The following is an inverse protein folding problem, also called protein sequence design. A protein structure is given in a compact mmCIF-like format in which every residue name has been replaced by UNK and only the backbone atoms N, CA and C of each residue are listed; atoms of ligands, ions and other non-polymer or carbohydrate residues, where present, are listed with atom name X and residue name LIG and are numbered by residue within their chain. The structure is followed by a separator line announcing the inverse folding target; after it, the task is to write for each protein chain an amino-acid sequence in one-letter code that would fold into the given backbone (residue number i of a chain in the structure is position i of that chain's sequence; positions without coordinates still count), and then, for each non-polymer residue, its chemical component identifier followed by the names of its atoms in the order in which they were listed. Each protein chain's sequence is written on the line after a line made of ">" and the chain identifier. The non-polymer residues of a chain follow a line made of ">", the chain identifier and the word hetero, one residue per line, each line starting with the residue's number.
data_IF_859471616700
#
_entry.id   IF_859471616700
#
_cell.length_a   1.000
_cell.length_b   1.000
_cell.length_c   1.000
_cell.angle_alpha   90.00
_cell.angle_beta   90.00
_cell.angle_gamma   90.00
#
_symmetry.space_group_name_H-M   'P 1'
#
loop_
_entity.id
_entity.type
_entity.pdbx_description
1 polymer ?
#
# COMPACT_ATOMS: atom_id res chain seq x y z
N UNK A 1 27.42 -9.63 18.48
CA UNK A 1 26.23 -10.11 19.20
C UNK A 1 25.41 -10.40 18.77
N UNK A 2 24.57 -11.43 18.43
CA UNK A 2 23.76 -11.73 17.68
C UNK A 2 22.32 -10.95 18.21
N UNK A 3 21.46 -10.34 17.64
CA UNK A 3 20.65 -8.95 18.18
C UNK A 3 19.62 -9.82 18.54
N UNK A 4 18.67 -9.74 19.52
CA UNK A 4 17.61 -9.89 21.01
C UNK A 4 16.72 -10.19 19.41
N UNK A 5 16.59 -9.32 18.88
CA UNK A 5 15.11 -9.83 17.68
C UNK A 5 15.33 -11.50 17.56
N UNK A 6 16.45 -11.93 17.14
CA UNK A 6 16.60 -12.94 16.45
C UNK A 6 16.79 -13.77 17.63
N UNK A 7 17.96 -13.58 18.84
CA UNK A 7 17.73 -14.88 19.63
C UNK A 7 16.30 -15.23 20.54
N UNK A 8 15.17 -14.08 20.49
CA UNK A 8 14.32 -14.13 21.26
C UNK A 8 12.82 -14.62 19.76
N UNK A 9 13.53 -15.48 18.77
CA UNK A 9 12.66 -15.93 17.70
C UNK A 9 12.44 -16.99 18.03
N UNK A 10 10.91 -17.13 17.83
CA UNK A 10 10.29 -18.61 18.94
C UNK A 10 10.64 -19.94 17.70
N UNK A 11 11.01 -21.11 18.54
CA UNK A 11 10.80 -22.19 17.75
C UNK A 11 9.76 -22.76 17.47
N UNK A 12 8.24 -22.55 18.42
CA UNK A 12 7.01 -23.59 18.20
C UNK A 12 6.10 -22.68 18.26
N UNK A 13 5.24 -23.23 18.02
CA UNK A 13 3.98 -22.32 17.82
C UNK A 13 3.30 -21.83 19.33
N UNK A 14 3.81 -22.79 20.32
CA UNK A 14 3.43 -22.22 21.97
C UNK A 14 3.94 -20.90 22.30
N UNK A 15 5.32 -20.66 21.98
CA UNK A 15 5.97 -19.48 21.80
C UNK A 15 5.63 -18.44 20.96
N UNK A 16 5.20 -18.88 20.25
CA UNK A 16 4.79 -17.51 19.03
C UNK A 16 3.91 -16.65 19.74
N UNK A 17 3.76 -15.50 20.10
CA UNK A 17 3.29 -14.46 20.44
C UNK A 17 2.17 -13.82 19.51
N UNK A 18 1.02 -13.44 19.79
CA UNK A 18 0.44 -12.85 18.52
C UNK A 18 -0.33 -14.06 17.81
N UNK A 19 -1.18 -13.20 16.41
CA UNK A 19 -1.70 -13.87 15.63
C UNK A 19 -3.04 -15.10 16.09
N UNK A 20 -3.59 -15.03 16.83
CA UNK A 20 -4.41 -16.29 17.83
C UNK A 20 -5.41 -16.44 17.11
N UNK A 21 -5.92 -15.52 16.24
CA UNK A 21 -7.15 -16.20 15.13
C UNK A 21 -6.35 -17.18 14.09
N UNK A 22 -5.57 -16.90 13.90
CA UNK A 22 -4.53 -18.10 13.03
C UNK A 22 -3.87 -19.46 13.47
N UNK A 23 -3.04 -19.18 14.54
CA UNK A 23 -2.77 -20.17 15.11
C UNK A 23 -2.94 -20.56 16.70
N UNK A 24 -4.00 -19.71 16.81
CA UNK A 24 -4.64 -20.68 18.43
C UNK A 24 -5.25 -21.55 18.44
N UNK A 25 -5.69 -21.93 19.69
CA UNK A 25 -5.99 -23.44 20.09
C UNK A 25 -7.22 -23.25 19.03
N UNK A 26 -7.85 -24.90 18.01
CA UNK A 26 -8.65 -24.60 17.27
C UNK A 26 -8.36 -23.78 16.03
N UNK A 27 -7.71 -23.05 15.67
CA UNK A 27 -7.85 -22.02 14.95
C UNK A 27 -7.49 -22.75 13.13
N UNK A 28 -7.65 -22.29 12.39
CA UNK A 28 -7.84 -23.64 10.46
C UNK A 28 -6.46 -23.43 10.34
N UNK A 29 -5.06 -22.43 10.39
CA UNK A 29 -3.55 -23.10 10.48
C UNK A 29 -3.20 -24.04 11.30
N UNK A 30 -3.40 -23.79 12.25
CA UNK A 30 -2.93 -24.61 13.37
C UNK A 30 -3.39 -25.95 13.62
N UNK A 31 -4.72 -26.04 13.04
CA UNK A 31 -5.14 -27.74 12.95
C UNK A 31 -4.60 -28.39 11.58
N UNK A 32 -4.05 -27.43 10.31
CA UNK A 32 -3.79 -27.40 9.48
C UNK A 32 -2.28 -28.07 9.38
N UNK A 33 -1.68 -27.33 10.29
CA UNK A 33 -0.12 -28.01 11.10
C UNK A 33 0.18 -29.13 12.11
N UNK A 34 -1.21 -29.18 12.60
CA UNK A 34 -0.96 -30.48 13.44
C UNK A 34 -1.43 -31.10 12.88
N UNK A 35 -2.50 -31.60 11.69
CA UNK A 35 -2.51 -32.47 10.57
C UNK A 35 -1.38 -33.11 9.66
N UNK A 36 -0.43 -32.36 9.69
CA UNK A 36 1.21 -32.52 8.72
C UNK A 36 0.61 -32.04 7.45
N UNK A 37 -0.84 -31.46 7.12
CA UNK A 37 -1.14 -31.08 5.53
C UNK A 37 -1.26 -29.77 5.75
N UNK A 38 -0.24 -28.87 4.88
CA UNK A 38 -0.82 -27.56 4.39
C UNK A 38 -0.71 -27.23 3.32
N UNK A 39 -1.57 -26.80 2.78
CA UNK A 39 -1.63 -26.23 1.61
C UNK A 39 -0.57 -25.43 1.47
N UNK A 40 -0.69 -24.35 0.14
CA UNK A 40 0.15 -23.42 -0.16
C UNK A 40 -0.34 -22.24 -0.31
N UNK A 41 0.32 -21.50 0.62
CA UNK A 41 0.03 -20.04 1.49
C UNK A 41 0.63 -18.43 1.23
N UNK A 42 -0.09 -17.89 0.91
CA UNK A 42 0.75 -16.45 1.33
C UNK A 42 0.09 -15.51 2.48
N UNK A 43 1.10 -15.28 3.61
CA UNK A 43 1.36 -14.40 4.63
C UNK A 43 1.10 -13.03 4.11
N UNK A 44 0.50 -12.52 4.18
CA UNK A 44 -0.50 -10.72 3.91
C UNK A 44 0.14 -10.13 5.63
N UNK A 45 0.56 -9.25 5.71
CA UNK A 45 0.70 -8.26 7.05
C UNK A 45 1.81 -7.38 7.29
N UNK A 46 1.92 -6.79 8.01
CA UNK A 46 2.71 -5.59 8.41
C UNK A 46 4.45 -5.99 8.97
N UNK A 47 4.97 -5.53 8.34
CA UNK A 47 6.29 -5.90 9.23
C UNK A 47 7.05 -6.29 10.28
N UNK A 48 7.25 -7.05 10.72
CA UNK A 48 8.07 -7.52 12.45
C UNK A 48 6.71 -8.36 12.95
N UNK A 49 5.67 -8.38 12.31
CA UNK A 49 4.44 -9.75 13.04
C UNK A 49 5.47 -11.18 13.01
N UNK A 50 5.60 -11.61 12.28
CA UNK A 50 6.41 -12.54 13.27
C UNK A 50 6.10 -13.85 11.30
N UNK A 51 6.20 -13.32 9.92
CA UNK A 51 5.88 -13.99 8.98
C UNK A 51 6.89 -15.03 8.42
N UNK A 52 7.97 -14.85 8.39
CA UNK A 52 9.25 -15.64 8.01
C UNK A 52 9.44 -16.56 9.24
N UNK A 53 9.13 -15.93 11.27
CA UNK A 53 9.27 -16.76 11.75
C UNK A 53 7.97 -17.97 11.75
N UNK A 54 7.12 -17.45 11.74
CA UNK A 54 5.71 -18.78 11.63
C UNK A 54 6.19 -19.71 10.43
N UNK A 55 6.46 -19.52 9.16
CA UNK A 55 7.19 -20.07 8.44
C UNK A 55 8.01 -21.20 8.69
N UNK A 56 9.20 -20.80 9.42
CA UNK A 56 10.40 -21.58 10.20
C UNK A 56 9.65 -22.34 11.19
N UNK A 57 8.63 -22.05 11.91
CA UNK A 57 8.51 -23.05 13.18
C UNK A 57 7.50 -24.18 12.18
N UNK A 58 6.52 -23.91 11.20
CA UNK A 58 5.80 -24.60 10.56
C UNK A 58 6.82 -25.76 9.76
N UNK A 59 7.65 -25.27 9.05
CA UNK A 59 8.76 -26.50 8.70
C UNK A 59 9.36 -27.38 9.79
N UNK A 60 9.86 -27.13 10.83
CA UNK A 60 10.40 -26.91 11.57
C UNK A 60 9.35 -28.08 12.21
N UNK A 61 7.96 -28.03 12.46
CA UNK A 61 7.36 -29.57 13.38
C UNK A 61 6.82 -29.93 12.17
N UNK A 62 6.79 -29.74 10.97
CA UNK A 62 6.74 -30.92 9.78
C UNK A 62 7.93 -31.53 9.24
N UNK A 63 9.12 -31.68 9.63
CA UNK A 63 10.23 -31.94 9.45
C UNK A 63 10.35 -32.06 8.10
N UNK A 64 9.76 -31.12 7.30
CA UNK A 64 10.21 -31.05 5.67
C UNK A 64 11.35 -29.72 5.75
N UNK A 65 11.75 -30.06 4.03
CA UNK A 65 13.18 -29.43 3.81
C UNK A 65 12.34 -28.17 3.81
N UNK A 66 13.25 -26.91 4.02
CA UNK A 66 13.26 -25.75 3.74
C UNK A 66 14.13 -24.74 2.88
N UNK A 67 13.77 -24.08 1.64
CA UNK A 67 13.93 -23.76 1.02
C UNK A 67 13.67 -22.06 1.03
N UNK A 68 14.77 -21.21 1.39
CA UNK A 68 14.35 -20.00 1.54
C UNK A 68 14.96 -18.71 -0.17
N UNK A 69 14.20 -17.92 -0.35
CA UNK A 69 14.47 -17.77 -1.60
C UNK A 69 13.94 -15.76 -1.12
N UNK A 70 14.84 -14.80 -1.42
CA UNK A 70 14.88 -13.72 -0.78
C UNK A 70 14.31 -12.60 -2.43
N UNK A 71 13.68 -11.91 -2.55
CA UNK A 71 12.48 -11.16 -4.09
C UNK A 71 13.70 -10.17 -3.85
N UNK A 72 14.89 -9.89 -3.42
CA UNK A 72 15.66 -8.84 -3.60
C UNK A 72 16.67 -9.70 -4.37
N UNK A 73 17.30 -11.02 -4.14
CA UNK A 73 18.48 -11.55 -4.34
C UNK A 73 18.30 -12.18 -5.31
N UNK A 74 17.10 -12.85 -5.47
CA UNK A 74 17.07 -14.20 -6.20
C UNK A 74 16.32 -14.11 -7.82
N UNK A 75 17.29 -14.64 -8.34
CA UNK A 75 16.34 -14.31 -10.30
C UNK A 75 15.38 -15.39 -10.58
N UNK A 76 14.89 -15.93 -11.64
CA UNK A 76 14.08 -17.46 -11.92
C UNK A 76 14.90 -18.22 -11.91
N UNK A 77 16.12 -18.24 -12.52
CA UNK A 77 17.41 -19.53 -12.19
C UNK A 77 17.74 -19.92 -10.91
N UNK A 78 17.20 -19.04 -9.91
CA UNK A 78 17.19 -19.61 -8.79
C UNK A 78 15.82 -20.15 -8.07
N UNK A 79 14.53 -20.03 -8.39
CA UNK A 79 13.66 -20.41 -8.36
C UNK A 79 13.58 -21.92 -9.05
N UNK A 80 14.03 -21.94 -10.28
CA UNK A 80 14.35 -23.13 -11.11
C UNK A 80 15.30 -24.40 -10.78
N UNK A 81 16.05 -23.55 -10.26
CA UNK A 81 17.27 -24.37 -8.98
C UNK A 81 16.68 -25.37 -8.10
N UNK A 82 15.70 -24.24 -7.31
CA UNK A 82 15.27 -25.09 -5.66
C UNK A 82 13.99 -26.12 -6.44
N UNK A 83 13.35 -25.71 -7.68
CA UNK A 83 12.61 -26.81 -8.05
C UNK A 83 13.14 -27.83 -8.20
N UNK A 84 14.05 -27.88 -9.00
CA UNK A 84 14.69 -29.00 -9.87
C UNK A 84 15.04 -29.95 -8.42
N UNK A 85 16.04 -29.45 -7.35
CA UNK A 85 16.26 -30.17 -6.26
C UNK A 85 15.19 -30.48 -5.44
N UNK A 86 14.02 -30.02 -5.53
CA UNK A 86 12.77 -30.30 -5.12
C UNK A 86 11.86 -31.77 -5.67
N UNK A 87 12.32 -31.51 -6.93
CA UNK A 87 11.44 -32.54 -7.64
C UNK A 87 12.86 -34.04 -7.12
N UNK A 88 14.20 -33.51 -7.39
CA UNK A 88 15.30 -34.79 -7.19
C UNK A 88 14.99 -35.74 -5.74
N UNK A 89 14.68 -34.62 -4.75
CA UNK A 89 14.54 -35.38 -3.77
C UNK A 89 13.15 -36.27 -3.12
N UNK A 90 12.24 -35.73 -4.30
CA UNK A 90 10.93 -37.03 -4.00
C UNK A 90 11.22 -38.60 -4.69
N UNK A 91 12.09 -38.81 -5.34
CA UNK A 91 12.77 -39.78 -5.43
C UNK A 91 13.09 -40.82 -4.53
N UNK A 92 13.21 -39.97 -3.66
CA UNK A 92 13.30 -40.65 -2.08
C UNK A 92 12.02 -40.79 -0.88
N UNK A 93 11.15 -40.37 -1.33
CA UNK A 93 9.78 -40.80 -0.48
C UNK A 93 10.10 -39.62 0.85
N UNK A 94 10.51 -38.34 0.09
CA UNK A 94 10.51 -37.47 1.22
C UNK A 94 9.34 -36.14 1.36
N UNK A 95 9.14 -36.29 2.00
CA UNK A 95 7.75 -35.40 2.11
C UNK A 95 8.00 -33.45 1.04
N UNK A 96 6.98 -32.94 0.69
CA UNK A 96 7.08 -32.15 -0.31
C UNK A 96 7.76 -30.85 0.55
N UNK A 97 8.99 -30.35 -0.25
CA UNK A 97 9.52 -29.41 0.42
C UNK A 97 8.83 -28.03 0.50
N UNK A 98 8.85 -27.35 1.68
CA UNK A 98 8.55 -25.79 1.52
C UNK A 98 9.91 -24.90 0.91
N UNK A 99 8.86 -24.10 0.29
CA UNK A 99 9.70 -22.99 -0.77
C UNK A 99 9.21 -21.54 0.09
N UNK A 100 9.63 -21.34 0.94
CA UNK A 100 9.78 -20.00 1.30
C UNK A 100 10.24 -18.82 0.69
N UNK A 101 9.08 -17.69 0.16
CA UNK A 101 9.63 -16.30 -0.79
C UNK A 101 9.59 -15.05 0.04
N UNK A 102 10.37 -14.87 0.47
CA UNK A 102 10.28 -13.38 1.22
C UNK A 102 10.09 -12.46 0.31
N UNK A 103 8.83 -11.00 0.89
CA UNK A 103 8.51 -10.30 -0.33
C UNK A 103 8.19 -10.15 -1.46
N UNK A 104 7.21 -11.66 -1.48
CA UNK A 104 7.10 -12.10 -2.88
C UNK A 104 6.74 -11.33 -3.79
N UNK A 105 5.82 -9.63 -3.45
CA UNK A 105 5.17 -8.85 -3.98
C UNK A 105 6.64 -8.24 -5.02
N UNK A 106 7.73 -8.50 -5.00
CA UNK A 106 9.20 -8.14 -5.39
C UNK A 106 9.49 -9.10 -6.36
N UNK A 107 9.06 -10.24 -6.27
CA UNK A 107 9.38 -10.94 -7.67
C UNK A 107 8.12 -10.04 -9.07
N UNK A 108 8.92 -10.41 -9.81
CA UNK A 108 8.00 -10.08 -11.76
C UNK A 108 7.23 -11.05 -11.82
N UNK A 109 6.37 -10.58 -12.87
CA UNK A 109 5.23 -11.47 -12.83
C UNK A 109 6.00 -12.69 -13.41
N UNK A 110 7.02 -13.13 -14.38
CA UNK A 110 7.72 -14.27 -14.80
C UNK A 110 8.63 -14.79 -13.97
N UNK A 111 9.24 -14.29 -12.61
CA UNK A 111 9.54 -15.30 -11.60
C UNK A 111 8.22 -16.12 -10.93
N UNK A 112 6.66 -15.30 -10.54
CA UNK A 112 6.26 -15.63 -10.30
C UNK A 112 5.34 -16.72 -10.95
N UNK A 113 5.54 -16.79 -12.35
CA UNK A 113 4.85 -17.24 -13.65
C UNK A 113 5.54 -19.16 -13.49
N UNK A 114 7.21 -18.56 -12.90
CA UNK A 114 8.06 -19.99 -13.19
C UNK A 114 7.62 -20.95 -11.97
N UNK A 115 6.89 -20.39 -10.83
CA UNK A 115 5.98 -21.07 -9.78
C UNK A 115 4.89 -21.78 -9.84
N UNK A 116 4.14 -21.26 -10.51
CA UNK A 116 2.83 -22.03 -11.11
C UNK A 116 3.16 -23.52 -11.17
N UNK A 117 3.84 -24.10 -12.11
CA UNK A 117 3.89 -25.66 -12.43
C UNK A 117 4.32 -26.36 -11.07
N UNK A 118 4.95 -26.05 -10.33
CA UNK A 118 5.63 -26.64 -9.01
C UNK A 118 4.66 -26.61 -8.20
N UNK A 119 4.11 -25.04 -7.67
CA UNK A 119 2.83 -25.30 -6.78
C UNK A 119 1.49 -26.23 -7.23
N UNK A 120 1.48 -26.39 -8.36
CA UNK A 120 0.14 -26.38 -9.29
C UNK A 120 0.29 -28.55 -9.28
N UNK A 121 1.62 -28.46 -9.44
CA UNK A 121 1.88 -30.57 -8.87
C UNK A 121 2.42 -30.76 -8.03
N UNK A 122 2.19 -30.16 -6.83
CA UNK A 122 2.69 -30.17 -5.14
C UNK A 122 4.13 -30.67 -5.16
N UNK A 123 5.01 -30.09 -6.29
CA UNK A 123 6.56 -30.17 -6.04
C UNK A 123 6.64 -29.62 -4.64
N UNK A 124 6.65 -28.50 -4.51
CA UNK A 124 6.95 -27.55 -3.27
C UNK A 124 5.47 -27.09 -2.98
N UNK A 125 5.47 -26.98 -1.49
CA UNK A 125 4.20 -26.28 -0.93
C UNK A 125 5.07 -24.95 -0.85
N UNK A 126 4.55 -24.11 -1.24
CA UNK A 126 4.54 -23.15 -1.41
C UNK A 126 4.51 -21.79 0.15
N UNK A 127 5.13 -21.08 0.70
CA UNK A 127 4.62 -19.98 1.64
C UNK A 127 5.23 -18.79 1.11
N UNK A 128 4.55 -17.75 0.61
CA UNK A 128 5.09 -16.42 -0.01
C UNK A 128 4.97 -15.55 1.35
N UNK A 129 5.73 -14.75 1.70
CA UNK A 129 5.12 -13.47 2.85
C UNK A 129 5.47 -11.92 1.50
N UNK A 130 4.88 -11.09 2.23
CA UNK A 130 4.21 -9.91 1.88
C UNK A 130 3.61 -8.94 2.84
N UNK A 131 4.20 -8.02 2.89
CA UNK A 131 3.92 -6.51 3.60
C UNK A 131 2.68 -5.99 2.37
N UNK A 132 2.81 -6.15 1.22
CA UNK A 132 1.91 -5.48 0.22
C UNK A 132 0.25 -6.39 -0.41
N UNK A 133 -0.55 -5.54 -0.62
CA UNK A 133 -1.42 -6.28 -0.99
C UNK A 133 -1.97 -7.25 -1.98
N UNK A 134 -1.85 -8.81 -1.78
CA UNK A 134 -1.72 -9.65 -2.58
C UNK A 134 -2.15 -9.62 -3.88
N UNK A 135 -3.61 -8.93 -3.97
CA UNK A 135 -4.69 -8.93 -5.03
C UNK A 135 -3.98 -7.92 -5.67
N UNK A 136 -2.93 -7.20 -5.76
CA UNK A 136 -2.50 -6.17 -6.47
C UNK A 136 -1.16 -6.95 -6.95
N UNK A 137 -0.34 -7.31 -5.85
CA UNK A 137 1.35 -7.70 -6.41
C UNK A 137 1.16 -9.14 -7.11
N UNK A 138 0.48 -9.81 -6.32
CA UNK A 138 0.55 -11.27 -6.88
C UNK A 138 -0.15 -12.00 -7.88
N UNK A 139 0.98 -12.56 -9.55
CA UNK A 139 -0.25 -12.72 -10.30
C UNK A 139 -1.44 -13.62 -9.80
N UNK A 140 -2.77 -13.63 -10.93
CA UNK A 140 -4.16 -14.12 -10.22
C UNK A 140 -4.03 -15.97 -10.26
N UNK A 141 -3.36 -16.13 -11.68
CA UNK A 141 -2.93 -18.01 -11.32
C UNK A 141 -2.68 -18.37 -10.23
N UNK A 142 -1.43 -17.39 -9.67
CA UNK A 142 -0.80 -18.13 -7.95
C UNK A 142 -1.76 -17.96 -6.86
N UNK A 143 -2.21 -16.65 -6.80
CA UNK A 143 -3.25 -16.37 -5.92
C UNK A 143 -4.54 -17.76 -5.93
N UNK A 144 -4.93 -18.00 -7.37
CA UNK A 144 -5.95 -18.94 -7.15
C UNK A 144 -5.53 -20.61 -6.51
N UNK A 145 -4.23 -20.63 -6.69
CA UNK A 145 -3.33 -21.94 -6.39
C UNK A 145 -3.40 -21.52 -4.73
N UNK A 146 -3.29 -20.40 -4.22
CA UNK A 146 -2.66 -20.21 -2.66
C UNK A 146 -3.82 -19.58 -2.04
N UNK A 147 -3.61 -19.87 -1.10
CA UNK A 147 -4.72 -19.32 0.42
C UNK A 147 -3.94 -17.98 0.76
N UNK A 148 -4.95 -17.04 1.44
CA UNK A 148 -4.16 -15.59 1.79
C UNK A 148 -4.68 -15.82 3.80
N UNK A 149 -3.44 -15.62 4.52
CA UNK A 149 -3.65 -15.24 5.46
C UNK A 149 -2.96 -14.33 5.97
N UNK A 150 -3.96 -13.17 6.49
CA UNK A 150 -3.44 -11.89 7.28
C UNK A 150 -3.35 -11.78 8.71
N UNK A 151 -2.34 -11.60 8.67
CA UNK A 151 -1.41 -11.03 10.08
C UNK A 151 -1.88 -9.87 10.25
N UNK A 152 -1.93 -9.57 11.65
CA UNK A 152 -2.34 -8.43 12.45
C UNK A 152 -0.80 -7.64 12.77
N UNK A 153 -1.03 -6.44 13.22
CA UNK A 153 -0.04 -5.63 13.98
C UNK A 153 -0.13 -6.43 15.19
N UNK A 154 1.16 -6.71 16.34
CA UNK A 154 0.75 -6.48 17.98
C UNK A 154 0.00 -5.97 18.81
N UNK A 155 -0.72 -6.34 19.00
CA UNK A 155 -1.46 -5.33 20.12
C UNK A 155 -0.39 -4.91 21.51
N UNK A 156 -1.13 -4.17 22.47
CA UNK A 156 -0.07 -4.38 23.70
C UNK A 156 0.18 -4.87 24.56
N UNK A 157 -0.59 -5.56 24.86
CA UNK A 157 -0.30 -7.26 25.90
C UNK A 157 0.36 -7.73 25.25
N UNK A 158 0.48 -8.60 23.76
CA UNK A 158 1.18 -8.88 23.18
C UNK A 158 2.46 -8.53 23.04
N UNK A 159 3.14 -7.08 22.64
CA UNK A 159 4.34 -6.71 23.03
C UNK A 159 4.70 -6.47 24.51
N UNK A 160 4.01 -6.44 25.22
CA UNK A 160 4.13 -6.75 26.61
C UNK A 160 4.64 -8.12 26.82
N UNK A 161 4.00 -8.63 26.83
CA UNK A 161 4.86 -10.84 26.48
C UNK A 161 5.70 -10.94 25.94
N UNK A 162 6.28 -10.12 25.00
CA UNK A 162 7.14 -10.21 24.07
C UNK A 162 8.62 -9.70 25.20
N UNK A 163 7.95 -8.45 25.94
CA UNK A 163 9.08 -7.61 26.43
C UNK A 163 9.58 -8.46 27.83
N UNK A 164 8.52 -9.10 28.12
CA UNK A 164 8.74 -10.26 29.45
C UNK A 164 9.34 -11.20 29.28
N UNK A 165 8.78 -12.30 28.15
CA UNK A 165 9.79 -13.38 27.79
C UNK A 165 11.60 -12.71 27.71
N UNK A 166 11.61 -11.47 26.81
CA UNK A 166 12.90 -10.81 26.91
C UNK A 166 13.50 -10.78 27.99
N UNK A 167 13.36 -10.55 28.92
CA UNK A 167 13.83 -10.14 29.94
C UNK A 167 13.77 -11.50 30.79
N UNK A 168 13.37 -12.62 30.93
CA UNK A 168 13.56 -13.77 31.52
C UNK A 168 14.25 -15.04 30.95
N UNK A 169 14.11 -14.79 29.86
CA UNK A 169 14.32 -15.90 29.20
C UNK A 169 15.65 -15.85 27.91
N UNK A 170 15.90 -14.35 27.49
CA UNK A 170 17.10 -14.15 26.55
C UNK A 170 18.54 -14.83 27.89
N UNK A 171 19.23 -15.10 27.25
CA UNK A 171 20.70 -15.46 27.75
C UNK A 171 21.54 -14.63 28.34
N UNK A 172 21.17 -13.42 28.04
CA UNK A 172 22.17 -12.35 28.33
C UNK A 172 20.87 -11.26 29.25
N UNK A 173 19.97 -11.20 28.66
CA UNK A 173 19.25 -10.07 29.67
C UNK A 173 18.38 -10.83 31.37
N UNK A 174 18.65 -12.31 31.39
CA UNK A 174 17.85 -12.59 32.72
C UNK A 174 19.02 -12.99 33.21
N UNK A 175 19.98 -12.18 33.26
CA UNK A 175 21.44 -12.04 34.21
C UNK A 175 21.15 -10.31 34.85
N UNK A 176 20.72 -9.65 34.32
CA UNK A 176 20.46 -8.37 34.62
C UNK A 176 18.96 -7.95 35.40
N UNK A 177 19.34 -7.11 36.40
CA UNK A 177 18.08 -6.39 37.17
C UNK A 177 17.29 -5.55 36.43
N UNK A 178 16.82 -5.47 35.00
CA UNK A 178 16.13 -5.10 34.80
C UNK A 178 14.29 -4.67 35.03
N UNK A 179 13.74 -3.75 35.09
CA UNK A 179 12.74 -2.92 35.65
C UNK A 179 12.07 -1.84 34.79
N UNK A 180 11.10 -2.67 34.01
CA UNK A 180 10.40 -2.17 33.61
C UNK A 180 9.48 -0.94 34.32
N UNK A 181 9.28 0.22 34.04
CA UNK A 181 8.99 1.09 35.06
C UNK A 181 7.89 1.67 34.11
N UNK A 182 8.50 1.95 32.57
CA UNK A 182 7.27 2.84 31.71
C UNK A 182 7.99 1.89 30.37
N UNK A 183 6.31 1.88 29.92
CA UNK A 183 6.66 1.15 27.96
C UNK A 183 6.12 1.88 26.88
N UNK A 184 5.54 3.01 27.45
CA UNK A 184 4.17 3.55 26.11
C UNK A 184 5.28 3.97 25.24
N UNK A 185 6.11 4.42 25.34
CA UNK A 185 7.17 4.91 24.53
C UNK A 185 7.97 3.98 23.79
N UNK A 186 8.28 2.72 24.25
CA UNK A 186 8.70 1.74 23.67
C UNK A 186 7.17 0.97 22.79
N UNK A 187 6.33 1.18 23.48
CA UNK A 187 4.93 0.36 22.45
C UNK A 187 4.47 1.18 21.16
N UNK A 188 4.91 2.69 21.66
CA UNK A 188 4.57 4.22 20.48
C UNK A 188 5.35 3.58 19.22
N UNK A 189 6.79 3.39 19.42
CA UNK A 189 8.29 3.46 18.59
C UNK A 189 7.73 2.26 17.63
N UNK A 190 7.77 1.36 18.51
CA UNK A 190 7.85 -0.09 17.87
C UNK A 190 6.26 -0.24 16.72
N UNK A 191 5.31 0.43 16.91
CA UNK A 191 4.20 0.67 16.27
C UNK A 191 3.63 -1.02 15.31
N UNK A 192 4.07 -1.53 16.81
CA UNK A 192 2.83 -3.06 16.13
C UNK A 192 3.85 -3.92 15.72
N UNK A 193 5.71 -3.99 15.80
CA UNK A 193 6.43 -4.43 15.14
C UNK A 193 7.11 -4.78 16.24
N UNK A 194 7.25 -6.56 16.23
CA UNK A 194 8.10 -7.25 17.46
C UNK A 194 9.65 -7.02 17.40
N UNK A 195 10.11 -6.80 16.06
CA UNK A 195 11.32 -6.15 15.72
C UNK A 195 12.17 -5.88 16.25
N UNK A 196 11.30 -4.61 15.71
CA UNK A 196 11.62 -3.09 16.13
C UNK A 196 11.33 -3.04 17.60
N UNK A 197 10.81 -3.50 18.18
CA UNK A 197 10.21 -3.58 19.73
C UNK A 197 11.37 -3.74 20.09
N UNK A 198 12.00 -4.68 19.65
CA UNK A 198 13.07 -5.74 20.78
C UNK A 198 14.67 -5.08 20.69
N UNK A 199 14.58 -4.78 19.42
CA UNK A 199 15.60 -3.61 19.00
C UNK A 199 15.99 -2.29 19.77
N UNK A 200 14.49 -1.74 19.62
CA UNK A 200 14.77 -0.37 20.70
C UNK A 200 14.71 -0.79 22.08
N UNK A 201 14.07 -1.67 22.69
CA UNK A 201 14.48 -2.24 23.95
C UNK A 201 15.98 -2.96 24.68
N UNK A 202 16.58 -3.40 23.50
CA UNK A 202 18.22 -4.32 23.21
C UNK A 202 19.32 -2.87 23.35
N UNK A 203 18.45 -1.46 22.01
CA UNK A 203 19.47 -0.63 22.81
C UNK A 203 19.29 0.37 23.61
N UNK A 204 18.59 0.64 24.32
CA UNK A 204 17.95 1.18 25.48
C UNK A 204 18.75 0.71 26.74
N UNK A 205 18.66 -0.76 26.78
CA UNK A 205 19.31 -1.19 28.10
C UNK A 205 21.21 -1.25 27.30
N UNK A 206 21.47 -1.62 26.60
CA UNK A 206 23.24 -1.51 25.56
C UNK A 206 23.18 0.45 26.13
N UNK A 207 22.66 1.60 26.16
CA UNK A 207 22.83 2.71 26.25
C UNK A 207 22.48 2.94 27.61
N UNK A 208 21.98 2.35 28.95
CA UNK A 208 21.82 2.51 30.10
C UNK A 208 23.48 2.24 30.66
N UNK A 209 23.87 3.16 31.86
CA UNK A 209 24.98 3.23 32.24
C UNK A 209 24.53 1.62 33.19
N UNK A 210 25.69 1.05 33.10
CA UNK A 210 25.99 -0.06 34.09
C UNK A 210 25.48 0.14 35.23
N UNK A 211 24.73 0.42 35.99
CA UNK A 211 24.12 0.40 37.54
C UNK A 211 23.26 -0.94 37.82
N UNK A 212 23.66 -1.43 38.89
CA UNK A 212 23.14 -2.66 39.51
C UNK A 212 21.71 -2.43 39.03
N UNK A 213 20.94 -1.78 38.82
CA UNK A 213 19.37 -1.93 38.25
C UNK A 213 19.49 -0.98 37.09
N UNK A 214 18.42 -1.67 36.25
CA UNK A 214 18.70 -1.02 34.55
C UNK A 214 17.15 -0.38 34.76
N UNK A 215 16.61 0.91 35.31
CA UNK A 215 15.82 1.36 34.91
C UNK A 215 14.82 1.42 33.61
N UNK A 216 14.15 1.28 32.63
CA UNK A 216 13.42 1.32 31.53
C UNK A 216 12.47 2.53 31.80
N UNK A 217 12.28 3.46 31.32
CA UNK A 217 11.65 4.78 31.43
C UNK A 217 11.30 5.47 29.75
N UNK A 218 10.01 6.37 29.98
CA UNK A 218 9.87 6.61 28.52
C UNK A 218 11.07 7.98 27.91
N UNK A 219 11.49 8.46 28.86
CA UNK A 219 12.77 9.69 28.63
C UNK A 219 13.76 9.03 27.95
N UNK A 220 14.65 8.26 29.08
CA UNK A 220 15.55 7.19 28.08
C UNK A 220 15.36 6.32 27.01
N UNK A 221 14.15 5.99 26.96
CA UNK A 221 13.57 4.95 25.69
C UNK A 221 13.67 6.45 24.44
N UNK A 222 13.39 7.56 24.81
CA UNK A 222 13.17 9.11 23.65
C UNK A 222 14.70 9.22 23.57
N UNK A 223 15.12 9.51 24.51
CA UNK A 223 16.74 9.87 24.35
C UNK A 223 17.54 9.15 23.28
N UNK A 224 17.57 7.50 23.57
CA UNK A 224 18.34 6.66 22.78
C UNK A 224 17.52 7.04 21.31
N UNK A 225 16.36 7.37 21.06
CA UNK A 225 16.36 7.38 19.80
C UNK A 225 15.85 8.59 19.07
N UNK A 226 16.57 9.88 19.94
CA UNK A 226 16.98 10.57 19.16
C UNK A 226 18.20 11.41 18.50
N UNK A 227 18.38 9.94 18.79
CA UNK A 227 20.24 9.82 17.62
C UNK A 227 19.90 8.56 16.35
N UNK A 228 18.37 8.10 16.30
CA UNK A 228 18.12 7.11 15.04
C UNK A 228 16.69 7.89 14.36
N UNK A 229 16.70 8.18 13.12
CA UNK A 229 16.15 9.06 12.03
C UNK A 229 14.70 7.84 12.39
N UNK A 230 13.66 8.33 12.96
CA UNK A 230 12.62 7.36 12.73
C UNK A 230 12.26 7.00 11.15
N UNK A 231 12.81 5.74 10.89
CA UNK A 231 12.33 4.89 9.69
C UNK A 231 11.22 4.77 9.07
N UNK A 232 10.23 5.93 8.84
CA UNK A 232 8.86 6.10 8.32
C UNK A 232 9.28 5.04 6.82
N UNK A 233 8.26 3.79 6.64
CA UNK A 233 8.28 2.80 5.32
C UNK A 233 7.50 3.73 4.48
N UNK A 234 7.98 4.06 3.93
CA UNK A 234 7.65 4.96 2.72
C UNK A 234 6.83 4.43 1.36
N UNK A 235 7.06 2.83 1.67
CA UNK A 235 6.46 2.15 0.38
C UNK A 235 5.73 0.61 0.86
N UNK A 236 4.93 0.47 2.40
CA UNK A 236 4.10 -0.10 3.07
C UNK A 236 2.62 0.37 3.00
N UNK A 237 2.13 -0.96 2.89
CA UNK A 237 0.05 -0.72 3.25
C UNK A 237 -0.28 0.73 4.26
N UNK A 238 0.62 0.71 5.03
CA UNK A 238 -0.05 1.66 6.34
C UNK A 238 0.18 2.93 5.62
N UNK A 239 1.10 3.25 4.56
CA UNK A 239 1.58 4.72 3.72
C UNK A 239 -0.01 5.15 3.13
N UNK A 240 -0.02 4.03 1.79
CA UNK A 240 -1.25 4.20 1.45
C UNK A 240 -2.75 4.10 2.29
N UNK A 241 -2.85 3.51 3.48
CA UNK A 241 -3.84 3.83 4.14
C UNK A 241 -3.92 5.28 4.61
N UNK A 242 -3.07 5.91 5.10
CA UNK A 242 -2.61 7.08 5.56
C UNK A 242 -3.33 8.28 4.12
N UNK A 243 -2.47 7.66 2.70
CA UNK A 243 -2.71 8.63 1.78
C UNK A 243 -4.52 8.26 1.90
N UNK A 244 -4.72 7.07 1.64
CA UNK A 244 -6.51 7.41 1.27
C UNK A 244 -7.11 7.88 2.06
N UNK A 245 -6.66 7.86 3.64
CA UNK A 245 -7.78 8.54 4.36
C UNK A 245 -7.77 10.13 4.11
N UNK A 246 -6.56 10.81 4.18
CA UNK A 246 -6.36 12.04 3.87
C UNK A 246 -7.14 12.25 2.49
N UNK A 247 -6.56 11.74 1.88
CA UNK A 247 -8.06 12.26 0.53
C UNK A 247 -9.84 11.82 1.03
N UNK A 248 -9.63 11.05 1.20
CA UNK A 248 -11.58 10.80 1.96
C UNK A 248 -11.54 11.82 3.07
N UNK A 249 -10.82 11.95 3.39
CA UNK A 249 -10.97 13.55 4.51
C UNK A 249 -11.76 14.96 3.77
N UNK A 250 -10.72 14.73 2.85
CA UNK A 250 -10.94 16.04 1.81
C UNK A 250 -12.56 16.04 1.22
N UNK A 251 -12.80 14.87 0.47
CA UNK A 251 -13.78 14.68 -0.35
C UNK A 251 -15.00 14.28 0.85
N UNK A 252 -14.74 14.32 2.34
CA UNK A 252 -15.67 14.08 2.93
C UNK A 252 -15.69 15.02 3.89
N UNK A 253 -15.16 16.44 3.19
CA UNK A 253 -15.33 18.30 3.79
C UNK A 253 -15.34 18.16 5.70
N UNK A 254 -14.23 16.89 5.71
CA UNK A 254 -13.78 17.39 7.62
C UNK A 254 -11.89 18.00 6.93
N UNK A 255 -11.95 19.24 7.51
CA UNK A 255 -10.90 20.26 7.67
C UNK A 255 -9.97 19.22 8.87
N UNK A 256 -10.54 18.55 9.98
CA UNK A 256 -9.48 18.26 10.96
C UNK A 256 -9.42 17.35 10.64
N UNK A 257 -9.65 16.25 10.59
CA UNK A 257 -9.58 14.84 9.90
C UNK A 257 -8.16 15.30 8.77
N UNK A 258 -8.12 15.97 7.66
CA UNK A 258 -7.61 16.60 6.75
C UNK A 258 -6.19 16.78 7.14
N UNK A 259 -6.32 17.65 8.07
CA UNK A 259 -5.23 18.11 8.89
C UNK A 259 -4.34 17.15 9.52
N UNK A 260 -4.71 16.04 10.48
CA UNK A 260 -4.40 14.87 11.24
C UNK A 260 -3.68 14.23 10.03
N UNK A 261 -4.46 13.80 8.96
CA UNK A 261 -3.52 12.69 8.01
C UNK A 261 -2.99 13.23 7.17
N UNK A 262 -2.32 14.51 7.22
CA UNK A 262 -1.31 15.07 6.84
C UNK A 262 -0.71 15.55 7.49
N UNK A 263 -0.66 15.91 8.78
CA UNK A 263 0.56 15.73 9.53
C UNK A 263 1.05 14.08 9.84
N UNK A 264 0.08 13.02 9.62
CA UNK A 264 1.03 12.22 10.41
C UNK A 264 1.56 11.82 9.02
N UNK A 265 1.48 12.18 7.24
CA UNK A 265 2.48 11.69 6.50
C UNK A 265 3.60 12.97 6.85
N UNK A 266 3.63 13.90 6.71
CA UNK A 266 4.79 14.93 7.44
C UNK A 266 5.64 14.24 8.58
N UNK A 267 4.89 13.63 9.70
CA UNK A 267 5.73 13.30 10.92
C UNK A 267 6.62 11.43 10.19
N UNK A 268 6.05 11.53 8.81
CA UNK A 268 6.68 9.97 8.46
C UNK A 268 7.76 10.33 7.60
N UNK A 269 8.12 11.51 7.67
CA UNK A 269 8.92 12.03 6.77
C UNK A 269 8.88 11.84 4.83
N UNK A 270 6.94 12.07 4.67
CA UNK A 270 6.74 11.93 3.32
C UNK A 270 7.52 13.05 2.54
N UNK A 271 7.44 13.02 1.28
CA UNK A 271 7.64 14.16 0.36
C UNK A 271 6.82 15.22 0.18
N UNK A 272 7.35 16.58 0.27
CA UNK A 272 5.87 17.41 0.40
C UNK A 272 5.77 17.46 -1.01
N UNK A 273 6.46 16.93 -2.23
CA UNK A 273 5.76 17.09 -3.49
C UNK A 273 4.57 16.01 -3.68
N UNK A 274 4.78 15.19 -2.98
CA UNK A 274 4.04 13.66 -3.45
C UNK A 274 2.30 14.24 -2.69
N UNK A 275 2.24 15.10 -1.46
CA UNK A 275 1.63 15.39 -0.93
C UNK A 275 0.72 16.65 -1.39
N UNK A 276 1.77 17.47 -2.29
CA UNK A 276 0.69 18.93 -2.99
C UNK A 276 0.29 18.21 -4.41
N UNK A 277 1.22 17.10 -5.25
CA UNK A 277 -0.03 16.29 -5.90
C UNK A 277 -0.96 15.59 -5.90
N UNK A 278 -0.96 14.58 -4.53
CA UNK A 278 -2.23 14.54 -4.05
C UNK A 278 -3.18 15.43 -3.84
N UNK A 279 -3.36 16.89 -3.66
CA UNK A 279 -3.70 17.60 -3.71
C UNK A 279 -4.50 18.40 -4.98
N UNK A 280 -3.96 18.33 -6.15
CA UNK A 280 -3.89 18.56 -7.90
C UNK A 280 -5.13 17.48 -7.94
N UNK A 281 -4.79 16.23 -7.71
CA UNK A 281 -5.76 15.21 -8.00
C UNK A 281 -6.86 15.72 -7.21
N UNK A 282 -7.09 15.60 -5.75
CA UNK A 282 -8.49 16.11 -5.51
C UNK A 282 -9.52 16.76 -5.74
N UNK A 283 -8.15 18.07 -6.00
CA UNK A 283 -9.31 19.33 -6.48
C UNK A 283 -9.65 19.46 -7.54
N UNK A 284 -9.48 18.34 -8.76
CA UNK A 284 -9.99 18.51 -10.40
C UNK A 284 -10.89 16.99 -10.01
N UNK A 285 -10.63 16.25 -9.15
CA UNK A 285 -11.50 15.06 -9.16
C UNK A 285 -12.45 14.91 -8.22
N UNK A 286 -12.55 15.37 -6.87
CA UNK A 286 -13.78 15.74 -5.85
C UNK A 286 -14.39 17.46 -6.08
N UNK A 287 -13.55 18.25 -6.13
CA UNK A 287 -13.74 19.99 -6.07
C UNK A 287 -14.30 20.22 -7.40
N UNK A 288 -13.92 20.18 -8.75
CA UNK A 288 -13.61 20.77 -9.99
C UNK A 288 -14.28 21.17 -10.38
N UNK A 289 -15.33 21.32 -11.11
CA UNK A 289 -16.25 22.58 -11.59
C UNK A 289 -17.12 23.33 -10.35
N UNK A 290 -17.36 23.23 -9.26
CA UNK A 290 -18.08 23.24 -8.30
C UNK A 290 -17.22 24.55 -7.51
N UNK A 291 -15.92 24.32 -7.41
CA UNK A 291 -15.12 25.59 -7.62
C UNK A 291 -13.76 25.82 -8.08
N UNK A 292 -13.58 26.25 -9.30
CA UNK A 292 -12.58 26.33 -10.26
C UNK A 292 -11.21 26.73 -10.08
N UNK A 293 -11.50 27.94 -8.84
CA UNK A 293 -9.69 27.53 -8.14
C UNK A 293 -9.37 27.13 -7.40
N UNK A 294 -9.73 25.86 -7.04
CA UNK A 294 -9.47 24.34 -6.11
C UNK A 294 -7.85 24.20 -6.91
N UNK A 295 -8.11 23.96 -8.16
CA UNK A 295 -7.04 23.29 -8.76
C UNK A 295 -5.92 23.97 -8.94
N UNK A 296 -6.41 25.87 -9.22
CA UNK A 296 -5.45 26.90 -9.36
C UNK A 296 -4.74 26.90 -8.39
N UNK A 297 -4.85 26.56 -7.00
CA UNK A 297 -4.75 26.93 -5.74
C UNK A 297 -3.45 25.56 -5.51
N UNK A 298 -4.37 24.52 -5.88
CA UNK A 298 -3.47 23.45 -5.62
C UNK A 298 -2.00 23.48 -6.29
N UNK A 299 -2.31 23.82 -7.57
CA UNK A 299 -1.22 24.03 -8.62
C UNK A 299 0.02 24.78 -8.21
N UNK A 300 -0.23 26.25 -7.34
CA UNK A 300 0.51 27.23 -6.76
C UNK A 300 1.01 27.05 -5.44
N UNK A 301 0.26 25.75 -4.82
CA UNK A 301 1.02 24.96 -4.05
C UNK A 301 2.17 24.04 -4.15
N UNK A 302 1.88 23.16 -5.06
CA UNK A 302 3.16 22.94 -5.78
C UNK A 302 4.18 23.12 -6.11
N UNK A 303 4.11 24.56 -6.91
CA UNK A 303 4.80 25.43 -7.16
C UNK A 303 5.73 25.85 -5.92
N UNK A 304 4.81 26.18 -5.03
CA UNK A 304 5.81 27.09 -3.35
C UNK A 304 6.52 26.04 -2.84
N UNK A 305 5.86 24.63 -2.84
CA UNK A 305 7.00 23.47 -1.91
C UNK A 305 8.16 22.74 -2.66
N UNK A 306 7.76 23.43 -4.37
CA UNK A 306 9.28 23.44 -4.82
C UNK A 306 10.38 24.32 -4.73
N UNK A 307 9.87 25.84 -4.21
CA UNK A 307 10.61 26.39 -3.85
C UNK A 307 11.14 26.54 -2.65
N UNK A 308 10.46 26.22 -1.74
CA UNK A 308 10.81 26.45 -0.07
C UNK A 308 11.05 25.64 0.63
N UNK A 309 10.09 23.85 0.38
CA UNK A 309 10.49 22.61 0.83
C UNK A 309 10.16 22.70 2.28
N UNK A 310 10.99 21.28 3.18
CA UNK A 310 10.48 21.46 4.44
C UNK A 310 11.71 22.36 5.37
N UNK A 311 10.89 22.50 6.54
CA UNK A 311 9.96 22.22 7.03
C UNK A 311 8.75 23.36 6.64
N UNK A 312 8.78 24.55 6.32
CA UNK A 312 7.71 25.49 6.18
C UNK A 312 7.16 24.84 4.41
N UNK A 313 7.13 24.13 4.39
CA UNK A 313 5.96 23.65 3.13
C UNK A 313 4.64 23.01 3.56
N UNK A 314 4.77 23.01 5.14
CA UNK A 314 3.90 22.42 5.56
C UNK A 314 2.78 23.72 5.78
N UNK A 315 2.84 24.80 5.95
CA UNK A 315 1.86 26.19 6.25
C UNK A 315 1.42 26.25 4.80
N UNK A 316 1.55 26.33 3.27
CA UNK A 316 1.19 26.28 2.31
C UNK A 316 0.30 24.91 1.81
N UNK A 317 0.80 23.65 2.29
CA UNK A 317 0.46 22.50 2.00
C UNK A 317 -0.97 22.73 3.22
N UNK A 318 -0.80 22.97 4.18
CA UNK A 318 -1.87 22.76 5.44
C UNK A 318 -3.23 23.66 4.49
N UNK A 319 -2.74 25.37 4.19
CA UNK A 319 -3.79 26.17 3.69
C UNK A 319 -5.04 25.41 2.75
N UNK A 320 -3.94 25.01 1.81
CA UNK A 320 -4.85 24.50 0.49
C UNK A 320 -5.56 23.15 0.77
N UNK A 321 -4.71 22.27 1.72
CA UNK A 321 -5.88 21.32 2.00
C UNK A 321 -7.02 21.48 2.97
N UNK A 322 -7.28 22.53 3.66
CA UNK A 322 -8.48 22.70 4.13
C UNK A 322 -8.97 23.30 3.26
N UNK A 323 -8.63 24.31 2.52
CA UNK A 323 -9.03 24.76 1.60
C UNK A 323 -10.15 23.92 0.24
N UNK A 324 -9.70 22.94 0.52
CA UNK A 324 -10.28 21.40 -0.73
C UNK A 324 -11.31 21.17 -0.12
N UNK A 325 -10.73 21.05 1.92
CA UNK A 325 -11.83 19.89 2.14
C UNK A 325 -13.25 21.09 2.47
N UNK A 326 -13.02 22.37 2.73
CA UNK A 326 -14.20 23.17 2.87
C UNK A 326 -14.80 23.56 1.50
N UNK A 327 -14.47 23.50 0.45
CA UNK A 327 -14.91 23.82 -0.93
C UNK A 327 -15.78 22.51 -0.77
N UNK A 328 -17.10 23.63 -1.93
CA UNK A 328 -17.89 22.69 -2.73
C UNK A 328 -17.77 21.54 -3.55
N UNK A 329 -18.32 20.39 -3.46
CA UNK A 329 -17.90 19.01 -4.07
C UNK A 329 -18.78 18.74 -5.30
N UNK A 330 -17.46 18.46 -6.40
CA UNK A 330 -18.51 17.77 -7.81
C UNK A 330 -17.53 16.96 -8.47
N UNK A 331 -17.46 15.91 -9.15
CA UNK A 331 -16.87 14.69 -10.00
C UNK A 331 -17.53 15.07 -11.21
N UNK A 332 -18.12 15.55 -11.38
CA UNK A 332 -19.05 15.66 -13.06
C UNK A 332 -18.18 15.06 -14.17
N UNK A 333 -17.21 16.19 -14.14
CA UNK A 333 -15.90 16.19 -15.24
C UNK A 333 -15.38 14.63 -14.84
N UNK A 334 -14.93 14.02 -14.23
CA UNK A 334 -14.30 12.92 -13.82
C UNK A 334 -15.15 11.95 -14.08
N UNK A 335 -17.00 11.61 -13.88
CA UNK A 335 -17.38 11.19 -14.23
C UNK A 335 -17.77 11.02 -15.77
N UNK A 336 -17.65 12.15 -16.51
CA UNK A 336 -18.29 12.42 -17.44
C UNK A 336 -17.02 11.98 -18.38
N UNK A 337 -15.80 12.24 -17.93
CA UNK A 337 -14.47 11.02 -18.55
C UNK A 337 -14.60 9.59 -18.83
N UNK A 338 -15.03 9.28 -17.54
CA UNK A 338 -15.07 8.14 -17.51
C UNK A 338 -16.37 7.03 -18.36
N UNK A 339 -17.34 8.30 -18.53
CA UNK A 339 -18.27 7.54 -19.32
C UNK A 339 -17.96 7.74 -20.86
N UNK A 340 -17.30 8.84 -21.08
CA UNK A 340 -16.69 8.53 -22.39
C UNK A 340 -15.94 8.13 -23.03
N UNK A 341 -14.87 7.75 -22.20
CA UNK A 341 -14.14 6.58 -22.05
C UNK A 341 -14.49 4.95 -22.43
N UNK A 342 -15.80 4.93 -21.52
CA UNK A 342 -16.23 3.47 -21.64
C UNK A 342 -16.88 3.53 -23.16
N UNK A 343 -17.96 4.38 -23.38
CA UNK A 343 -18.33 4.52 -24.87
C UNK A 343 -17.45 3.86 -26.29
N UNK A 344 -16.32 4.76 -26.21
CA UNK A 344 -15.00 4.53 -27.20
C UNK A 344 -15.01 3.13 -27.00
N UNK A 345 -14.69 2.63 -25.65
CA UNK A 345 -13.96 1.21 -25.77
C UNK A 345 -15.23 0.27 -26.32
N UNK A 346 -16.72 0.52 -25.89
CA UNK A 346 -18.03 -0.25 -26.58
C UNK A 346 -18.16 -0.39 -27.96
N UNK A 347 -17.69 1.24 -28.53
CA UNK A 347 -18.39 1.44 -30.01
C UNK A 347 -17.30 1.45 -30.81
N UNK A 348 -16.50 1.06 -30.32
CA UNK A 348 -14.78 1.24 -31.25
C UNK A 348 -14.81 2.75 -32.02
N UNK A 349 -14.05 2.06 -33.14
CA UNK A 349 -13.58 3.62 -33.70
C UNK A 349 -14.60 3.86 -34.40
N UNK A 350 -15.33 5.09 -34.35
CA UNK A 350 -17.06 5.88 -34.82
C UNK A 350 -15.97 6.93 -36.11
N UNK A 351 -16.80 7.07 -37.47
CA UNK A 351 -16.17 8.40 -38.03
C UNK A 351 -16.34 9.37 -37.57
N UNK A 352 -15.51 10.59 -37.55
CA UNK A 352 -15.67 12.25 -37.58
C UNK A 352 -16.69 12.61 -38.30
N UNK A 353 -17.81 13.48 -37.94
CA UNK A 353 -18.24 13.80 -39.02
C UNK A 353 -17.83 14.44 -39.90
N UNK A 354 -18.15 14.31 -41.29
CA UNK A 354 -17.25 15.31 -42.19
C UNK A 354 -17.51 16.58 -42.21
N UNK A 355 -18.66 17.40 -41.69
CA UNK A 355 -18.18 18.67 -41.63
C UNK A 355 -17.33 19.23 -40.58
N UNK A 356 -17.04 18.43 -39.44
CA UNK A 356 -16.20 18.53 -38.41
C UNK A 356 -14.86 18.02 -38.96
N UNK A 357 -14.31 17.79 -40.32
CA UNK A 357 -13.29 17.42 -40.54
C UNK A 357 -12.53 18.87 -41.43
N UNK A 358 -11.01 18.63 -41.52
CA UNK A 358 -10.60 19.38 -42.11
C UNK A 358 -10.90 19.53 -43.67
N UNK A 359 -10.40 20.23 -44.89
CA UNK A 359 -10.43 19.73 -46.32
C UNK A 359 -9.19 20.76 -46.99
N UNK A 360 -8.32 20.30 -46.44
CA UNK A 360 -6.86 20.76 -46.92
C UNK A 360 -6.60 20.57 -48.41
N UNK A 361 -7.20 19.83 -49.32
CA UNK A 361 -6.92 19.64 -50.49
C UNK A 361 -8.49 19.68 -51.39
N UNK A 362 -8.36 19.65 -52.65
CA UNK A 362 -9.61 20.04 -53.27
C UNK A 362 -10.08 18.69 -53.37
N UNK A 363 -9.74 17.25 -53.56
CA UNK A 363 -10.26 16.18 -54.09
C UNK A 363 -10.85 16.33 -51.96
N UNK A 364 -10.28 17.05 -50.69
CA UNK A 364 -11.01 16.51 -49.62
C UNK A 364 -12.23 16.91 -49.69
N UNK A 365 -12.18 18.35 -50.27
CA UNK A 365 -13.18 19.58 -50.52
C UNK A 365 -14.49 18.48 -51.37
N UNK A 366 -14.25 18.14 -52.52
CA UNK A 366 -14.76 17.07 -53.06
C UNK A 366 -15.76 16.08 -52.71
N UNK A 367 -14.94 15.36 -51.82
CA UNK A 367 -15.48 14.62 -51.01
C UNK A 367 -16.42 14.61 -49.77
N UNK A 368 -16.58 15.95 -49.49
CA UNK A 368 -17.78 16.62 -48.44
C UNK A 368 -16.98 17.25 -47.36
N UNK A 369 -15.65 17.02 -46.93
CA UNK A 369 -15.20 17.61 -46.16
C UNK A 369 -15.22 18.98 -45.59
N UNK A 370 -15.62 19.27 -44.47
CA UNK A 370 -15.99 20.37 -44.18
C UNK A 370 -17.31 21.33 -44.78
N UNK A 371 -17.68 20.40 -45.49
CA UNK A 371 -19.00 20.95 -46.17
C UNK A 371 -20.09 21.33 -44.76
N UNK A 372 -21.04 22.34 -44.84
CA UNK A 372 -21.75 22.60 -43.91
C UNK A 372 -21.17 22.98 -42.36
N UNK A 373 -19.70 23.22 -42.24
CA UNK A 373 -19.51 23.71 -40.67
C UNK A 373 -20.06 24.69 -40.70
N UNK A 374 -20.76 25.07 -39.50
CA UNK A 374 -20.79 26.85 -39.06
C UNK A 374 -19.88 27.19 -37.97
N UNK A 375 -19.21 28.01 -38.00
CA UNK A 375 -18.02 28.54 -37.23
C UNK A 375 -18.99 29.47 -36.10
N UNK A 376 -18.84 29.01 -34.86
CA UNK A 376 -19.61 29.62 -33.68
C UNK A 376 -19.42 31.35 -33.30
N UNK A 377 -17.97 31.01 -33.99
CA UNK A 377 -17.32 33.22 -34.01
C UNK A 377 -18.58 33.62 -34.94
N UNK A 378 -19.21 33.36 -35.53
CA UNK A 378 -20.10 33.63 -36.82
C UNK A 378 -21.12 34.24 -36.27
N UNK A 379 -21.45 33.86 -35.11
CA UNK A 379 -22.96 33.86 -34.74
C UNK A 379 -23.13 34.44 -33.81
N UNK A 380 -24.74 35.33 -33.10
CA UNK A 380 -24.84 35.95 -32.18
C UNK A 380 -24.66 35.25 -30.80
N UNK A 381 -23.99 35.32 -30.01
CA UNK A 381 -23.48 35.02 -28.80
C UNK A 381 -22.38 34.07 -29.05
N UNK A 382 -21.87 33.84 -29.79
CA UNK A 382 -21.16 32.69 -30.24
C UNK A 382 -21.19 31.32 -30.24
N UNK A 383 -22.48 31.01 -30.68
CA UNK A 383 -23.28 29.89 -30.12
C UNK A 383 -23.95 29.32 -31.76
N UNK A 384 -23.89 28.38 -31.84
CA UNK A 384 -25.21 27.70 -33.03
C UNK A 384 -25.06 26.21 -33.20
N UNK A 385 -25.90 25.96 -33.38
CA UNK A 385 -26.53 24.34 -33.01
C UNK A 385 -26.13 23.76 -34.45
N UNK A 386 -25.24 22.58 -33.78
CA UNK A 386 -24.87 21.78 -35.15
C UNK A 386 -24.44 20.37 -34.27
N UNK A 387 -24.40 19.46 -34.96
CA UNK A 387 -23.59 17.94 -34.46
C UNK A 387 -22.03 18.03 -34.26
N UNK A 388 -21.72 17.56 -33.24
CA UNK A 388 -20.29 17.69 -32.83
C UNK A 388 -20.02 16.09 -32.77
N UNK A 389 -21.08 15.18 -32.14
CA UNK A 389 -20.56 13.91 -32.38
C UNK A 389 -21.16 12.72 -33.10
N UNK A 390 -20.57 11.71 -33.78
CA UNK A 390 -20.88 10.84 -34.38
C UNK A 390 -22.50 10.50 -34.31
N UNK A 391 -22.75 10.19 -35.87
CA UNK A 391 -24.30 9.64 -35.83
C UNK A 391 -24.72 8.56 -34.99
N UNK A 392 -24.20 7.82 -35.07
CA UNK A 392 -24.59 6.57 -33.64
C UNK A 392 -24.63 7.24 -32.42
N UNK A 393 -23.80 8.70 -32.12
CA UNK A 393 -24.14 8.60 -31.01
C UNK A 393 -24.48 10.19 -30.33
N UNK A 394 -25.17 10.63 -31.33
CA UNK A 394 -26.32 12.14 -31.25
C UNK A 394 -27.14 12.60 -30.05
N UNK A 395 -27.76 11.57 -29.62
CA UNK A 395 -28.27 11.53 -28.09
C UNK A 395 -27.15 11.01 -27.14
N UNK A 396 -25.89 11.04 -27.09
CA UNK A 396 -25.28 10.46 -25.69
C UNK A 396 -25.00 11.98 -24.91
N UNK A 397 -25.21 11.74 -23.56
CA UNK A 397 -24.75 13.05 -23.05
C UNK A 397 -23.74 12.32 -22.14
N UNK A 398 -22.12 12.67 -22.08
CA UNK A 398 -21.43 12.49 -21.17
C UNK A 398 -20.68 12.98 -19.86
N UNK A 399 -21.18 14.45 -19.94
CA UNK A 399 -20.86 15.84 -18.68
C UNK A 399 -22.02 15.24 -18.48
N UNK A 400 -22.83 15.35 -17.02
CA UNK A 400 -24.04 15.78 -16.62
C UNK A 400 -23.43 16.75 -14.93
N UNK A 401 -23.98 18.29 -15.39
CA UNK A 401 -23.44 18.86 -14.28
C UNK A 401 -24.39 18.48 -12.95
N UNK A 402 -23.02 18.08 -11.60
CA UNK A 402 -23.77 18.23 -9.88
C UNK A 402 -24.32 19.68 -9.68
N UNK A 403 -25.10 19.52 -8.50
CA UNK A 403 -26.34 20.94 -8.39
C UNK A 403 -25.11 21.12 -7.02
N UNK A 404 -24.37 22.13 -8.08
CA UNK A 404 -23.55 23.24 -7.43
C UNK A 404 -23.88 24.52 -8.03
N UNK A 405 -24.32 25.46 -7.32
CA UNK A 405 -24.15 26.67 -8.24
C UNK A 405 -23.15 27.35 -9.31
N UNK A 406 -22.00 26.68 -9.22
CA UNK A 406 -21.45 26.97 -10.09
C UNK A 406 -21.67 26.43 -11.75
N UNK A 407 -21.75 25.23 -11.46
CA UNK A 407 -22.27 23.84 -12.58
C UNK A 407 -23.67 24.47 -13.04
N UNK A 408 -24.25 24.85 -12.12
CA UNK A 408 -25.90 25.59 -13.02
C UNK A 408 -25.50 26.53 -13.75
N UNK A 409 -24.57 27.24 -13.29
CA UNK A 409 -24.69 28.54 -14.13
C UNK A 409 -24.01 27.91 -15.42
N UNK A 410 -23.12 27.11 -15.56
CA UNK A 410 -22.65 26.80 -16.56
C UNK A 410 -22.94 25.42 -17.63
N UNK A 411 -24.32 25.20 -16.98
CA UNK A 411 -25.03 24.59 -17.73
C UNK A 411 -26.19 25.22 -18.57
N UNK A 412 -26.42 26.05 -17.78
CA UNK A 412 -27.56 27.62 -18.20
C UNK A 412 -26.77 27.90 -19.82
N UNK A 413 -25.84 28.39 -19.70
CA UNK A 413 -24.91 28.80 -20.54
C UNK A 413 -24.85 27.91 -21.96
#
# INVERSE_FOLDING_TARGET
>A
MEPLAERMRPHTLDEYVGQSHLVGKNAVLRNMIDSGHIPSFILWGPPGVGKTTLALIIANKLETPFYTLSAIASGVKDVRNVIERAKNGRFFNSPSPILFIDEIHRFSKSQQDSLLGAVEKGIVTLIGATTENPSFEVIKPLLSRCQVYVLKSLNKEELLKLLTNAITQDIYLKEKNIKLKETDALLRYSGGDARKLLNIFELTIDASKQDDEIVITNELVIECLQQTPLAYDKNGDMHYNIISAFIKSIRGSDPDATLYWMARMIEGGEDPQFIARRLIISAAEDIGLANPNALLLANAAFDSVMKIGWPEARITLAEVAVYLAVSPKSNSTYQGIGAALAEVRNSGNQPVPLHLCNAPTELMASLGYHDGYKNPHEYQGHFTEQQYLPDTLTNKRFWNPQHSPQEEKYYQW
#
